data_IF_262875309786
#
_entry.id   IF_262875309786
#
_cell.length_a   1.000
_cell.length_b   1.000
_cell.length_c   1.000
_cell.angle_alpha   90.00
_cell.angle_beta   90.00
_cell.angle_gamma   90.00
#
_symmetry.space_group_name_H-M   'P 1'
#
loop_
_entity.id
_entity.type
_entity.pdbx_description
1 polymer ?
#
# COMPACT_ATOMS: atom_id res chain seq x y z
N UNK A 1 4.22 -4.32 22.56
CA UNK A 1 5.11 -4.16 21.41
C UNK A 1 4.49 -2.66 20.91
N UNK A 2 5.94 -1.71 20.98
CA UNK A 2 5.34 -0.45 20.40
C UNK A 2 4.85 -0.26 19.28
N UNK A 3 3.81 0.68 18.63
CA UNK A 3 2.99 0.57 17.09
C UNK A 3 4.32 1.38 16.44
N UNK A 4 4.42 1.31 14.97
CA UNK A 4 4.99 1.96 14.33
C UNK A 4 4.20 3.52 13.82
N UNK A 5 2.87 3.14 13.78
CA UNK A 5 1.85 4.40 13.20
C UNK A 5 0.54 4.54 14.73
N UNK A 6 0.65 5.19 14.88
CA UNK A 6 -0.18 5.54 15.67
C UNK A 6 -1.48 6.89 15.29
N UNK A 7 -2.80 6.80 15.38
CA UNK A 7 -3.51 7.57 14.96
C UNK A 7 -4.50 7.77 16.71
N UNK A 8 -4.52 9.11 16.95
CA UNK A 8 -5.26 9.44 18.42
C UNK A 8 -6.25 10.54 18.07
N UNK A 9 -7.50 10.45 18.16
CA UNK A 9 -8.59 11.54 18.07
C UNK A 9 -8.70 12.00 16.93
N UNK A 10 -8.16 11.43 15.67
CA UNK A 10 -8.15 12.07 14.48
C UNK A 10 -9.86 13.10 13.97
N UNK A 11 -9.84 14.04 13.50
CA UNK A 11 -10.92 14.98 12.92
C UNK A 11 -10.09 15.41 11.95
N UNK A 12 -11.00 15.41 11.13
CA UNK A 12 -10.95 16.32 9.52
C UNK A 12 -12.27 16.13 9.14
N UNK A 13 -12.15 17.52 8.28
CA UNK A 13 -13.25 18.37 7.55
C UNK A 13 -13.03 19.01 5.96
N UNK A 14 -13.49 18.85 4.95
CA UNK A 14 -13.59 19.66 3.78
C UNK A 14 -14.07 21.05 4.41
N UNK A 15 -13.34 21.99 3.74
CA UNK A 15 -14.13 23.34 4.01
C UNK A 15 -14.35 24.18 2.40
N UNK A 16 -15.38 24.55 1.59
CA UNK A 16 -15.67 24.87 0.70
C UNK A 16 -15.91 26.00 1.14
N UNK A 17 -16.93 26.62 -0.38
CA UNK A 17 -17.38 28.15 -0.30
C UNK A 17 -18.87 27.49 0.08
N UNK A 18 -19.63 26.42 0.28
CA UNK A 18 -20.88 25.93 0.62
C UNK A 18 -21.01 25.30 1.91
N UNK A 19 -19.39 25.54 3.05
CA UNK A 19 -20.08 24.92 4.00
C UNK A 19 -18.77 23.92 4.86
N UNK A 20 -19.12 23.05 5.85
CA UNK A 20 -17.91 22.13 6.24
C UNK A 20 -18.91 20.89 6.02
N UNK A 21 -17.71 20.19 5.42
CA UNK A 21 -18.03 18.88 5.18
C UNK A 21 -17.11 17.95 5.94
N UNK A 22 -18.02 17.53 7.17
CA UNK A 22 -17.10 15.94 8.05
C UNK A 22 -16.43 14.72 7.31
N UNK A 23 -15.18 14.54 7.26
CA UNK A 23 -15.12 13.42 6.49
C UNK A 23 -14.19 12.19 7.46
N UNK A 24 -13.60 13.03 8.38
CA UNK A 24 -13.21 11.83 9.70
C UNK A 24 -13.63 12.24 11.05
N UNK A 25 -14.32 11.45 11.78
CA UNK A 25 -14.70 12.14 13.18
C UNK A 25 -14.16 10.50 14.04
N UNK A 26 -13.09 11.56 15.35
CA UNK A 26 -13.46 10.79 16.33
C UNK A 26 -12.49 9.58 16.00
N UNK A 27 -11.44 9.43 14.92
CA UNK A 27 -10.89 7.69 14.21
C UNK A 27 -9.43 7.60 15.47
N UNK A 28 -9.66 6.72 15.82
CA UNK A 28 -8.54 6.69 16.62
C UNK A 28 -7.72 4.44 16.39
N UNK A 29 -6.50 4.29 15.92
CA UNK A 29 -6.03 3.25 16.08
C UNK A 29 -4.60 2.85 16.31
N UNK A 30 -3.97 2.01 15.71
CA UNK A 30 -2.41 1.64 16.33
C UNK A 30 -2.21 0.65 15.34
N UNK A 31 -1.41 0.77 14.21
CA UNK A 31 -0.62 -0.18 13.82
C UNK A 31 0.75 -0.71 14.37
N UNK A 32 1.44 -2.00 13.83
CA UNK A 32 2.15 -2.88 14.48
C UNK A 32 3.26 -3.34 13.45
N UNK A 33 4.51 -2.96 14.27
CA UNK A 33 5.50 -3.39 13.31
C UNK A 33 5.47 -4.56 12.34
N UNK A 34 5.61 -4.70 10.87
CA UNK A 34 5.52 -5.98 10.28
C UNK A 34 4.12 -6.35 10.18
N UNK A 35 3.00 -5.74 10.46
CA UNK A 35 1.94 -5.70 10.07
C UNK A 35 1.44 -5.70 9.07
N UNK A 36 0.11 -6.62 8.44
CA UNK A 36 -0.76 -6.40 6.99
C UNK A 36 -1.86 -6.30 7.80
N UNK A 37 -2.26 -4.68 7.60
CA UNK A 37 -3.31 -4.56 8.09
C UNK A 37 -4.35 -4.15 7.12
N UNK A 38 -5.51 -4.03 6.95
CA UNK A 38 -6.73 -3.72 6.03
C UNK A 38 -7.40 -2.83 6.32
N UNK A 39 -7.55 -1.78 5.97
CA UNK A 39 -9.25 -0.79 5.76
C UNK A 39 -10.07 -0.67 5.09
N UNK A 40 -11.15 -1.47 5.45
CA UNK A 40 -12.23 -1.46 4.62
C UNK A 40 -13.07 -0.43 5.37
N UNK A 41 -13.96 0.19 3.85
CA UNK A 41 -15.34 0.75 4.31
C UNK A 41 -15.86 1.02 2.91
N UNK A 42 -17.54 2.38 3.04
CA UNK A 42 -18.37 2.34 1.86
C UNK A 42 -17.03 2.81 1.26
N UNK A 43 -17.82 3.17 -0.34
CA UNK A 43 -17.43 4.40 -1.25
C UNK A 43 -17.68 5.89 -0.22
N UNK A 44 -16.71 6.69 -0.85
CA UNK A 44 -16.68 8.03 -0.02
C UNK A 44 -16.92 8.30 1.03
N UNK A 45 -16.37 6.54 2.22
CA UNK A 45 -16.33 7.30 3.48
C UNK A 45 -15.41 8.22 4.21
N UNK A 46 -13.84 8.53 3.19
CA UNK A 46 -12.49 9.22 3.83
C UNK A 46 -11.51 8.44 3.72
N UNK A 47 -11.49 7.18 3.00
CA UNK A 47 -10.22 5.87 2.95
C UNK A 47 -8.73 6.87 2.51
N UNK A 48 -9.23 7.43 1.17
CA UNK A 48 -8.58 8.51 0.82
C UNK A 48 -8.25 9.47 1.54
N UNK A 49 -9.13 10.20 1.89
CA UNK A 49 -8.68 11.34 2.97
C UNK A 49 -7.39 11.03 4.24
N UNK A 50 -7.64 9.29 4.52
CA UNK A 50 -7.15 8.72 5.78
C UNK A 50 -5.50 8.61 5.27
N UNK A 51 -5.52 8.34 3.94
CA UNK A 51 -4.42 7.99 3.25
C UNK A 51 -3.20 9.56 2.91
N UNK A 52 -4.43 10.33 2.98
CA UNK A 52 -3.49 11.71 2.63
C UNK A 52 -3.07 12.34 3.79
N UNK A 53 -3.78 12.03 5.03
CA UNK A 53 -3.41 12.74 6.41
C UNK A 53 -2.04 11.92 6.53
N UNK A 54 -2.06 10.18 6.56
CA UNK A 54 -0.95 9.56 6.71
C UNK A 54 0.65 9.41 6.14
N UNK A 55 -0.44 10.03 4.90
CA UNK A 55 1.59 10.65 3.93
C UNK A 55 1.72 12.00 4.28
N UNK A 56 1.10 12.45 4.90
CA UNK A 56 1.10 14.19 5.58
C UNK A 56 1.14 14.96 4.36
N UNK A 57 0.10 14.83 3.56
CA UNK A 57 -0.39 15.46 2.34
C UNK A 57 -1.28 16.76 2.67
N UNK A 58 -1.85 16.36 3.66
CA UNK A 58 -2.75 17.43 4.57
C UNK A 58 -2.75 17.16 5.93
N UNK A 59 -2.89 18.12 6.58
CA UNK A 59 -3.39 17.97 8.51
C UNK A 59 -4.11 17.82 8.92
N UNK A 60 -4.19 17.00 9.92
CA UNK A 60 -5.85 16.60 11.14
C UNK A 60 -5.88 17.92 11.41
N UNK A 61 -7.70 18.08 11.47
CA UNK A 61 -7.82 19.67 12.43
C UNK A 61 -7.94 19.44 14.25
N UNK A 62 -8.10 17.92 14.28
CA UNK A 62 -7.82 17.89 15.72
C UNK A 62 -6.85 16.42 15.77
N UNK A 63 -6.52 15.87 16.84
CA UNK A 63 -5.83 15.03 17.43
C UNK A 63 -4.33 14.92 16.75
N UNK A 64 -3.89 13.34 16.73
CA UNK A 64 -2.47 13.56 16.80
C UNK A 64 -2.44 11.82 15.82
N UNK A 65 -1.18 11.99 14.90
CA UNK A 65 -0.36 11.34 14.12
C UNK A 65 1.01 10.60 14.59
N UNK A 66 1.55 9.63 15.01
CA UNK A 66 2.68 9.50 15.18
C UNK A 66 2.97 8.43 14.55
N UNK A 67 4.05 8.69 13.77
CA UNK A 67 4.75 7.31 13.48
C UNK A 67 6.04 7.62 13.12
N UNK A 68 6.68 6.32 14.14
CA UNK A 68 7.91 6.08 14.87
C UNK A 68 8.73 6.25 13.30
N UNK A 69 9.99 7.44 14.12
CA UNK A 69 10.79 7.10 13.19
C UNK A 69 12.13 6.19 12.63
N UNK A 70 12.27 6.14 11.63
CA UNK A 70 12.78 4.97 11.17
C UNK A 70 14.48 4.99 11.49
N UNK A 71 14.89 3.98 12.00
CA UNK A 71 15.97 3.10 12.52
C UNK A 71 17.56 3.42 11.80
N UNK A 72 16.93 3.20 10.49
CA UNK A 72 18.00 3.34 9.23
C UNK A 72 17.89 4.63 7.75
N UNK A 73 16.85 5.06 7.65
CA UNK A 73 16.52 5.79 6.45
C UNK A 73 15.50 6.88 6.98
N UNK A 74 15.34 7.95 7.79
CA UNK A 74 14.58 9.60 7.90
C UNK A 74 14.07 9.70 7.12
N UNK A 75 14.58 9.60 5.39
CA UNK A 75 13.74 10.10 4.33
C UNK A 75 12.53 9.42 3.38
N UNK A 76 12.72 8.03 4.13
CA UNK A 76 11.82 7.02 3.72
C UNK A 76 10.56 6.19 4.58
N UNK A 77 10.03 7.04 5.25
CA UNK A 77 8.99 6.48 6.26
C UNK A 77 7.81 5.52 5.53
N UNK A 78 7.36 6.14 4.16
CA UNK A 78 6.17 5.76 3.41
C UNK A 78 6.02 5.95 2.33
N UNK A 79 5.91 4.22 1.60
CA UNK A 79 5.39 4.24 -0.34
C UNK A 79 3.93 4.48 0.10
N UNK A 80 3.71 5.02 -0.84
CA UNK A 80 2.30 5.29 -1.24
C UNK A 80 2.02 4.65 -2.59
N UNK A 81 1.50 3.03 -2.97
CA UNK A 81 1.04 3.23 -4.22
C UNK A 81 -0.63 3.44 -4.35
N UNK A 82 -0.98 3.69 -5.19
CA UNK A 82 -1.87 4.99 -5.91
C UNK A 82 -2.89 4.11 -6.25
N UNK A 83 -3.84 3.80 -6.23
CA UNK A 83 -4.96 3.26 -6.81
C UNK A 83 -4.78 2.93 -8.78
N UNK A 84 -4.62 3.43 -9.65
CA UNK A 84 -3.95 3.62 -10.73
C UNK A 84 -2.44 3.11 -10.63
N UNK A 85 -1.58 2.47 -11.73
CA UNK A 85 -0.46 2.26 -11.97
C UNK A 85 0.51 3.36 -11.66
N UNK A 86 0.04 4.87 -11.87
CA UNK A 86 0.85 5.81 -12.53
C UNK A 86 2.17 5.76 -13.45
N UNK A 87 2.36 4.73 -14.01
CA UNK A 87 3.55 4.78 -14.74
C UNK A 87 3.38 5.99 -15.76
N UNK A 88 4.88 6.14 -16.03
CA UNK A 88 4.86 7.46 -16.81
C UNK A 88 4.61 6.86 -18.62
N UNK A 89 4.25 6.93 -19.24
CA UNK A 89 4.14 6.09 -20.83
C UNK A 89 5.34 6.71 -21.29
N UNK A 90 6.04 7.82 -21.64
CA UNK A 90 6.99 8.04 -21.65
C UNK A 90 8.19 7.68 -21.40
N UNK A 91 8.45 6.83 -20.28
CA UNK A 91 9.34 6.61 -19.82
C UNK A 91 9.37 4.49 -19.99
N UNK A 92 10.62 4.69 -20.19
CA UNK A 92 10.36 2.49 -19.98
C UNK A 92 10.82 2.34 -18.17
N UNK A 93 10.23 0.86 -18.38
CA UNK A 93 10.04 0.39 -16.93
C UNK A 93 11.07 0.56 -15.88
N UNK A 94 12.07 0.44 -16.81
CA UNK A 94 13.36 0.53 -16.00
C UNK A 94 13.88 1.85 -15.42
N UNK A 95 13.34 2.99 -16.16
CA UNK A 95 13.14 4.21 -15.57
C UNK A 95 11.99 5.15 -14.57
N UNK A 96 10.85 3.96 -14.98
CA UNK A 96 9.90 3.85 -13.84
C UNK A 96 9.99 3.82 -12.83
N UNK A 97 10.39 2.63 -12.43
CA UNK A 97 10.81 1.63 -11.00
C UNK A 97 11.75 2.71 -10.43
N UNK A 98 12.88 3.23 -11.25
CA UNK A 98 14.45 4.18 -10.76
C UNK A 98 14.16 5.61 -10.54
N UNK A 99 12.65 6.17 -10.22
CA UNK A 99 12.33 7.20 -10.65
C UNK A 99 12.17 8.11 -8.97
N UNK A 100 12.13 7.09 -8.13
CA UNK A 100 12.18 7.74 -6.25
C UNK A 100 13.52 7.68 -6.23
N UNK A 101 14.61 6.92 -6.48
CA UNK A 101 16.05 6.76 -6.23
C UNK A 101 16.86 8.28 -6.91
N UNK A 102 15.98 8.17 -8.49
CA UNK A 102 16.70 9.81 -8.90
C UNK A 102 15.97 10.79 -8.99
N UNK A 103 14.95 11.06 -8.27
CA UNK A 103 14.49 12.31 -7.60
C UNK A 103 15.11 12.58 -6.03
N UNK A 104 15.34 11.22 -5.42
CA UNK A 104 15.93 11.70 -4.10
C UNK A 104 17.86 11.52 -4.49
N UNK A 105 18.57 11.40 -5.34
CA UNK A 105 19.61 11.58 -5.62
C UNK A 105 19.90 10.32 -5.11
N UNK A 106 19.24 9.03 -4.56
CA UNK A 106 19.94 7.94 -4.31
C UNK A 106 20.13 6.60 -5.19
N UNK A 107 20.63 7.12 -6.26
CA UNK A 107 21.28 6.16 -7.30
C UNK A 107 22.39 5.08 -6.40
N UNK A 108 22.56 4.53 -5.80
CA UNK A 108 23.94 4.32 -5.44
C UNK A 108 23.41 2.91 -6.21
N UNK A 109 24.84 2.04 -6.27
CA UNK A 109 25.29 0.34 -6.76
C UNK A 109 24.36 -0.30 -5.86
N UNK A 110 24.54 -0.37 -4.60
CA UNK A 110 23.29 -1.05 -3.57
C UNK A 110 21.87 -0.97 -4.01
N UNK A 111 21.52 0.25 -3.96
CA UNK A 111 19.43 0.47 -4.12
C UNK A 111 19.58 0.31 -5.91
N UNK A 112 20.62 0.40 -6.61
CA UNK A 112 20.47 -0.04 -8.47
C UNK A 112 20.22 -1.79 -8.43
N UNK A 113 21.41 -2.11 -7.69
CA UNK A 113 21.23 -3.69 -7.34
C UNK A 113 19.98 -4.14 -6.95
N UNK A 114 19.69 -3.82 -5.47
CA UNK A 114 18.32 -4.25 -5.17
C UNK A 114 17.24 -3.81 -6.17
N UNK A 115 16.69 -2.95 -6.99
CA UNK A 115 15.94 -2.71 -7.83
C UNK A 115 15.90 -3.83 -8.97
N UNK A 116 17.09 -4.25 -9.50
CA UNK A 116 17.60 -5.23 -10.62
C UNK A 116 16.97 -6.68 -9.43
N UNK A 117 17.44 -6.69 -8.19
CA UNK A 117 16.94 -7.75 -7.71
C UNK A 117 15.12 -8.01 -7.69
N UNK A 118 14.62 -7.14 -7.51
CA UNK A 118 13.27 -6.71 -6.98
C UNK A 118 12.77 -7.17 -9.09
N UNK A 119 13.02 -6.70 -9.60
CA UNK A 119 12.96 -6.88 -11.66
C UNK A 119 13.01 -8.46 -11.59
N UNK A 120 14.14 -9.06 -11.42
CA UNK A 120 14.01 -10.60 -11.21
C UNK A 120 13.52 -11.28 -10.61
N UNK A 121 13.05 -10.96 -9.40
CA UNK A 121 12.26 -11.60 -9.06
C UNK A 121 10.64 -11.35 -9.14
N UNK A 122 10.17 -10.30 -9.64
CA UNK A 122 8.98 -9.94 -9.82
C UNK A 122 8.61 -9.91 -11.70
N UNK A 123 9.45 -10.96 -12.14
CA UNK A 123 9.09 -11.18 -13.60
C UNK A 123 9.01 -10.18 -14.72
N UNK A 124 10.22 -9.25 -14.32
CA UNK A 124 10.27 -7.63 -15.00
C UNK A 124 11.58 -7.98 -15.55
N UNK A 125 12.71 -8.31 -15.41
CA UNK A 125 13.57 -7.97 -16.10
C UNK A 125 13.54 -8.22 -17.54
N UNK A 126 12.99 -8.82 -17.96
CA UNK A 126 13.44 -8.59 -19.42
C UNK A 126 12.45 -7.69 -20.21
N UNK A 127 11.62 -7.08 -19.37
CA UNK A 127 10.76 -5.28 -19.80
C UNK A 127 11.57 -4.62 -19.72
N UNK A 128 12.49 -4.68 -18.67
CA UNK A 128 13.11 -2.99 -18.49
C UNK A 128 13.10 -1.47 -19.32
N UNK A 129 13.06 -2.64 -20.47
CA UNK A 129 13.40 -1.51 -22.05
C UNK A 129 11.83 -1.27 -22.36
N UNK A 130 10.58 -2.17 -21.96
CA UNK A 130 9.37 -2.14 -22.37
C UNK A 130 8.93 -0.36 -22.06
N UNK A 131 8.18 0.01 -22.71
CA UNK A 131 7.08 0.95 -22.45
C UNK A 131 5.38 0.43 -21.51
N UNK A 132 5.07 1.25 -20.62
CA UNK A 132 4.21 0.75 -19.86
C UNK A 132 2.75 0.25 -20.91
N UNK A 133 2.68 0.85 -21.91
CA UNK A 133 1.70 0.44 -22.88
C UNK A 133 1.92 -1.18 -23.77
N UNK A 134 3.16 -1.88 -23.29
CA UNK A 134 3.40 -2.79 -23.80
C UNK A 134 3.10 -4.12 -22.49
N UNK A 135 2.83 -3.37 -21.66
CA UNK A 135 2.89 -4.76 -20.82
C UNK A 135 1.30 -4.84 -20.26
N UNK A 136 1.18 -5.64 -19.30
CA UNK A 136 -0.30 -6.24 -19.26
C UNK A 136 -0.46 -5.79 -17.80
N UNK A 137 -2.12 -5.59 -17.36
CA UNK A 137 -2.04 -4.75 -16.20
C UNK A 137 -1.47 -5.70 -14.78
N UNK A 138 -1.78 -6.73 -15.12
CA UNK A 138 -0.53 -7.41 -13.56
C UNK A 138 0.47 -6.76 -13.74
N UNK A 139 1.34 -7.09 -14.61
CA UNK A 139 2.90 -6.52 -14.79
C UNK A 139 2.75 -4.79 -14.56
N UNK A 140 1.93 -4.12 -14.95
CA UNK A 140 2.10 -2.52 -14.72
C UNK A 140 1.69 -2.32 -12.86
N UNK A 141 1.33 -3.01 -12.30
CA UNK A 141 1.14 -3.14 -11.15
C UNK A 141 2.25 -3.65 -9.79
N UNK A 142 2.78 -4.76 -10.38
CA UNK A 142 4.04 -4.87 -10.56
C UNK A 142 5.24 -4.12 -10.32
N UNK A 143 5.14 -3.55 -11.57
CA UNK A 143 5.90 -2.34 -11.64
C UNK A 143 6.05 -1.12 -10.57
N UNK A 144 4.64 -0.91 -10.65
CA UNK A 144 4.35 0.52 -9.74
C UNK A 144 4.78 0.30 -8.52
N UNK A 145 4.08 -1.30 -7.41
CA UNK A 145 4.97 -2.02 -6.84
C UNK A 145 6.28 -1.54 -6.15
N UNK A 146 6.78 -2.27 -7.07
CA UNK A 146 8.63 -2.32 -7.88
C UNK A 146 9.60 -0.53 -7.13
N UNK A 147 8.22 0.33 -7.95
CA UNK A 147 8.77 1.84 -7.80
C UNK A 147 8.74 2.01 -6.47
N UNK A 148 7.97 1.73 -5.83
CA UNK A 148 7.28 1.93 -4.22
C UNK A 148 8.53 1.42 -3.82
N UNK A 149 8.79 0.34 -3.43
CA UNK A 149 10.02 -0.40 -3.13
C UNK A 149 11.18 -0.05 -2.92
N UNK A 150 11.50 0.50 -4.14
CA UNK A 150 12.74 1.10 -4.17
C UNK A 150 13.19 2.12 -3.13
N UNK A 151 12.45 2.75 -2.76
CA UNK A 151 13.07 3.74 -1.57
C UNK A 151 13.51 2.98 -0.02
N UNK A 152 12.80 1.04 -0.33
CA UNK A 152 13.18 0.85 1.18
C UNK A 152 12.24 1.43 1.96
N UNK A 153 10.94 1.84 2.07
CA UNK A 153 9.95 2.25 3.14
C UNK A 153 10.00 1.55 4.44
N UNK A 154 9.64 1.83 5.60
CA UNK A 154 9.33 0.80 6.32
C UNK A 154 7.85 0.51 6.18
N UNK A 155 6.95 1.47 5.78
CA UNK A 155 5.15 1.68 6.11
C UNK A 155 4.88 2.15 4.53
N UNK A 156 3.99 0.69 4.06
CA UNK A 156 3.63 0.75 2.44
C UNK A 156 2.12 1.28 2.41
N UNK A 157 1.51 1.87 2.15
CA UNK A 157 0.13 2.04 1.93
C UNK A 157 -0.02 1.64 0.28
N UNK A 158 -1.28 0.91 0.28
CA UNK A 158 -2.18 0.34 -0.67
C UNK A 158 -3.08 1.06 -1.06
N UNK A 159 -3.64 1.47 -1.70
CA UNK A 159 -4.92 2.57 -1.80
C UNK A 159 -5.54 1.73 -3.87
N UNK A 160 -6.40 0.74 -3.10
CA UNK A 160 -7.38 -0.38 -3.90
C UNK A 160 -6.35 -0.59 -5.29
N UNK A 161 -4.89 -1.87 -4.90
CA UNK A 161 -4.23 -2.20 -5.84
C UNK A 161 -4.49 -2.60 -7.11
N UNK A 162 -6.18 -3.36 -6.70
CA UNK A 162 -6.51 -4.40 -7.97
C UNK A 162 -7.71 -3.88 -8.21
N UNK A 163 -8.20 -2.47 -8.63
CA UNK A 163 -9.37 -2.36 -8.63
C UNK A 163 -9.65 -2.19 -9.80
N UNK A 164 -8.24 -1.79 -10.86
CA UNK A 164 -8.43 -1.77 -12.12
C UNK A 164 -7.95 -2.91 -13.01
N UNK A 165 -8.11 -4.45 -12.04
CA UNK A 165 -7.86 -5.58 -12.70
C UNK A 165 -8.88 -6.20 -12.80
N UNK A 166 -9.27 -7.18 -13.95
CA UNK A 166 -10.04 -8.38 -14.52
C UNK A 166 -9.94 -9.16 -13.10
N UNK A 167 -10.97 -9.84 -13.03
CA UNK A 167 -11.13 -10.80 -12.04
C UNK A 167 -9.73 -12.20 -12.16
N UNK A 168 -9.86 -12.70 -13.22
CA UNK A 168 -8.50 -13.78 -13.07
C UNK A 168 -6.90 -13.14 -13.09
N UNK A 169 -7.04 -12.17 -13.37
CA UNK A 169 -5.40 -11.23 -13.42
C UNK A 169 -5.34 -10.73 -11.72
N UNK A 170 -6.72 -10.33 -11.08
CA UNK A 170 -6.56 -9.84 -9.73
C UNK A 170 -5.87 -10.86 -8.97
N UNK A 171 -6.67 -12.37 -8.64
CA UNK A 171 -6.39 -13.33 -7.84
C UNK A 171 -4.63 -13.43 -8.42
N UNK A 172 -4.23 -13.57 -9.45
CA UNK A 172 -3.21 -13.82 -9.28
C UNK A 172 -1.85 -12.80 -9.11
N UNK A 173 -2.17 -11.55 -9.54
CA UNK A 173 -1.42 -10.76 -8.83
C UNK A 173 -1.96 -10.09 -7.37
N UNK A 174 -3.14 -10.72 -6.66
CA UNK A 174 -2.76 -10.53 -5.16
C UNK A 174 -1.99 -11.26 -4.97
N UNK A 175 -1.94 -12.71 -4.89
CA UNK A 175 -1.08 -13.71 -4.89
C UNK A 175 0.54 -13.24 -4.38
N UNK A 176 0.60 -12.78 -6.01
CA UNK A 176 1.84 -12.43 -6.43
C UNK A 176 2.29 -10.96 -5.07
N UNK A 177 1.68 -10.60 -5.26
CA UNK A 177 2.28 -8.91 -4.12
C UNK A 177 1.95 -9.30 -2.92
N UNK A 178 0.95 -10.45 -2.08
CA UNK A 178 1.03 -10.80 -0.89
C UNK A 178 2.32 -11.48 -0.74
N UNK A 179 2.98 -12.19 -1.53
CA UNK A 179 3.92 -13.08 -0.99
C UNK A 179 5.50 -12.32 -1.31
N UNK A 180 5.30 -11.14 -1.83
CA UNK A 180 6.20 -10.47 -2.12
C UNK A 180 6.60 -9.31 -0.67
N UNK A 181 5.38 -8.71 -0.46
CA UNK A 181 5.42 -8.02 0.95
C UNK A 181 5.39 -8.81 2.42
N UNK A 182 5.27 -9.96 2.27
CA UNK A 182 5.19 -11.01 3.51
C UNK A 182 7.07 -11.22 3.99
N UNK A 183 7.87 -11.65 2.19
CA UNK A 183 8.98 -11.51 2.39
C UNK A 183 10.30 -10.28 2.28
N UNK A 184 9.48 -9.21 2.10
CA UNK A 184 10.00 -8.15 2.24
C UNK A 184 9.94 -7.61 3.96
N UNK A 185 9.65 -8.19 4.95
CA UNK A 185 8.45 -8.08 6.19
C UNK A 185 8.28 -6.22 6.29
N UNK A 186 7.95 -5.88 5.12
CA UNK A 186 6.94 -4.78 5.76
C UNK A 186 5.88 -4.49 6.27
N UNK A 187 6.02 -3.28 6.86
CA UNK A 187 4.31 -2.80 7.47
C UNK A 187 3.24 -2.42 6.47
N UNK A 188 1.97 -2.93 5.91
CA UNK A 188 1.26 -2.55 5.25
C UNK A 188 0.14 -2.04 5.72
N UNK A 189 0.15 -1.51 5.07
CA UNK A 189 -1.80 -0.59 5.28
C UNK A 189 -2.07 -0.65 3.91
N UNK A 190 -3.44 -1.84 3.37
CA UNK A 190 -4.35 -1.60 1.98
C UNK A 190 -5.18 -1.37 2.37
N UNK A 191 -5.69 0.01 1.48
CA UNK A 191 -7.79 0.32 1.62
C UNK A 191 -7.88 -0.43 0.40
N UNK A 192 -8.85 -0.91 0.75
CA UNK A 192 -10.18 -1.64 -0.08
C UNK A 192 -11.38 -1.63 0.30
N UNK A 193 -12.13 -1.67 -0.80
CA UNK A 193 -13.70 -1.97 -0.43
C UNK A 193 -14.21 -3.54 -0.12
N UNK A 194 -13.20 -4.35 -0.76
CA UNK A 194 -13.29 -6.01 -1.35
C UNK A 194 -12.88 -6.27 -0.10
N UNK A 195 -13.98 -6.98 0.37
CA UNK A 195 -13.82 -8.01 1.71
C UNK A 195 -13.31 -8.90 1.82
N UNK A 196 -13.41 -9.54 0.46
CA UNK A 196 -13.05 -10.67 -0.21
C UNK A 196 -11.19 -10.64 0.16
N UNK A 197 -10.71 -9.54 -0.58
CA UNK A 197 -9.30 -9.02 -0.05
C UNK A 197 -9.04 -8.94 1.03
N UNK A 198 -9.44 -8.22 2.03
CA UNK A 198 -8.95 -7.46 3.10
C UNK A 198 -8.74 -9.01 3.94
N UNK A 199 -9.69 -9.96 3.80
CA UNK A 199 -9.53 -11.35 4.61
C UNK A 199 -8.70 -12.26 4.09
N UNK A 200 -8.49 -11.98 2.71
CA UNK A 200 -7.58 -13.06 2.05
C UNK A 200 -6.18 -12.84 2.63
N UNK A 201 -5.85 -11.27 2.22
CA UNK A 201 -4.34 -10.71 2.21
C UNK A 201 -3.74 -10.23 3.41
N UNK A 202 -4.67 -9.77 4.86
CA UNK A 202 -4.60 -9.19 6.16
C UNK A 202 -4.80 -9.95 7.49
N UNK A 203 -3.58 -9.91 8.14
CA UNK A 203 -3.58 -10.05 9.51
C UNK A 203 -4.93 -9.56 10.19
N UNK A 204 -5.67 -8.44 9.56
CA UNK A 204 -6.11 -7.03 10.47
C UNK A 204 -7.20 -6.59 9.70
N UNK A 205 -8.38 -6.48 10.15
CA UNK A 205 -9.17 -5.80 9.16
C UNK A 205 -9.80 -4.56 9.82
N UNK A 206 -9.23 -3.07 9.41
CA UNK A 206 -10.14 -2.23 9.92
C UNK A 206 -11.24 -1.89 9.45
N UNK A 207 -12.29 -2.01 10.01
CA UNK A 207 -13.79 -1.74 8.96
C UNK A 207 -14.18 0.11 9.84
N UNK A 208 -14.43 0.28 8.63
CA UNK A 208 -14.96 1.71 8.78
C UNK A 208 -16.50 2.37 8.52
N UNK A 209 -16.96 3.16 9.69
CA UNK A 209 -17.95 3.59 9.33
C UNK A 209 -18.58 4.61 7.88
N UNK A 210 -19.78 4.62 7.52
CA UNK A 210 -20.06 5.44 6.35
C UNK A 210 -19.64 7.06 6.97
N UNK A 211 -19.31 7.99 5.79
CA UNK A 211 -19.01 9.43 6.41
C UNK A 211 -20.22 10.07 7.46
N UNK A 212 -19.31 10.72 8.08
CA UNK A 212 -17.91 10.67 8.72
C UNK A 212 -17.20 9.89 8.96
N UNK A 213 -16.29 9.21 8.85
CA UNK A 213 -15.47 7.39 8.80
C UNK A 213 -14.93 7.91 10.32
N UNK A 214 -15.24 6.93 11.26
CA UNK A 214 -14.78 6.63 12.31
C UNK A 214 -14.50 5.12 12.22
N UNK A 215 -13.85 4.49 13.74
CA UNK A 215 -13.40 2.86 13.62
C UNK A 215 -14.41 2.19 13.94
N UNK A 216 -15.61 1.44 13.37
CA UNK A 216 -16.89 1.02 13.52
C UNK A 216 -16.34 -0.48 14.14
N UNK A 217 -14.98 -1.23 13.68
CA UNK A 217 -14.97 -2.58 14.08
C UNK A 217 -13.20 -2.78 14.12
N UNK A 218 -12.76 -3.75 14.69
CA UNK A 218 -11.60 -4.44 14.26
C UNK A 218 -11.50 -6.18 14.47
N UNK A 219 -11.13 -6.47 13.35
CA UNK A 219 -10.88 -7.71 13.06
C UNK A 219 -9.91 -8.25 13.33
N UNK A 220 -9.28 -9.31 13.92
CA UNK A 220 -8.06 -10.23 13.79
C UNK A 220 -8.03 -11.42 13.01
N UNK A 221 -7.74 -11.42 11.81
CA UNK A 221 -7.47 -12.72 10.94
C UNK A 221 -6.30 -13.59 11.18
N UNK A 222 -6.59 -14.88 11.62
CA UNK A 222 -5.92 -15.84 12.18
C UNK A 222 -5.31 -16.93 11.15
N UNK A 223 -4.94 -15.92 9.99
CA UNK A 223 -4.99 -16.47 8.46
C UNK A 223 -3.55 -17.27 8.22
N UNK A 224 -2.45 -17.42 9.38
CA UNK A 224 -1.48 -18.03 9.51
C UNK A 224 -2.10 -19.40 8.95
N UNK A 225 -3.24 -20.40 8.90
CA UNK A 225 -3.48 -21.79 8.94
C UNK A 225 -3.86 -22.44 7.26
N UNK A 226 -4.59 -21.23 6.56
CA UNK A 226 -4.70 -21.70 4.95
C UNK A 226 -4.16 -21.30 3.91
N UNK A 227 -2.80 -21.00 3.97
CA UNK A 227 -1.70 -21.49 2.81
C UNK A 227 -0.60 -22.43 2.84
N UNK A 228 -1.49 -23.31 2.77
CA UNK A 228 -0.29 -24.92 2.67
C UNK A 228 -0.55 -24.89 1.13
N UNK A 229 0.80 -24.71 0.60
CA UNK A 229 0.91 -25.27 -0.68
C UNK A 229 0.08 -26.95 -1.24
N UNK A 230 -0.84 -26.55 -1.55
CA UNK A 230 -1.49 -28.14 -1.54
C UNK A 230 -0.02 -29.43 -2.90
N UNK A 231 0.23 -29.70 -2.36
CA UNK A 231 1.09 -30.61 -3.22
C UNK A 231 0.43 -31.51 -3.66
N UNK A 232 -0.43 -31.18 -4.96
CA UNK A 232 -1.04 -32.30 -6.00
C UNK A 232 0.01 -32.79 -6.39
N UNK A 233 0.18 -34.08 -5.92
CA UNK A 233 0.48 -35.88 -6.70
C UNK A 233 -0.47 -35.67 -7.50
N UNK A 234 0.05 -35.88 -8.53
CA UNK A 234 -0.16 -36.27 -9.66
C UNK A 234 0.28 -38.06 -9.78
N UNK A 235 -1.11 -39.07 -9.35
CA UNK A 235 -0.68 -40.03 -9.84
C UNK A 235 -1.15 -40.73 -11.55
#
# INVERSE_FOLDING_TARGET
MESILSLDHIYYSYHDKNGETPVINDLSFEIEPGSFTSIVGPSGCGKSTLLSLLCDLIKPEAGTIYIRPPENNPDSRMGYMLQKDNLFEWRCIYKNVMLGLEINNKKTPENIAYVNHLLEQYDLAEFKSARPSQLSGGMRQRAALIRTLALKPDILLLDEPFSALDYQTRLEVREDICNILRSEKKTVILVTHDISEAIAMTDRVLILTNRPASLLKQLISNHVTLFQPRNILMK
#
